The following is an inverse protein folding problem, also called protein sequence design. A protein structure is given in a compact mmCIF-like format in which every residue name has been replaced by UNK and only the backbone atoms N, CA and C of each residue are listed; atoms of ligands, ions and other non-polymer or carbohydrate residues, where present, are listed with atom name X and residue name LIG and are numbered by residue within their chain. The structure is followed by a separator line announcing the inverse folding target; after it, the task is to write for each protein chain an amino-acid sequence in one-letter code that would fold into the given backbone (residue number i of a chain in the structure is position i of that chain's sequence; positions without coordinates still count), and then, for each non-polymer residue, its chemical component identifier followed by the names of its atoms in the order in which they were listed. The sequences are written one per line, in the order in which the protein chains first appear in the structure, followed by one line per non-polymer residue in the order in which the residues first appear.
data_IF_614414736295
#
_entry.id   IF_614414736295
#
_cell.length_a   1.000
_cell.length_b   1.000
_cell.length_c   1.000
_cell.angle_alpha   90.00
_cell.angle_beta   90.00
_cell.angle_gamma   90.00
#
_symmetry.space_group_name_H-M   'P 1'
#
loop_
_entity.id
_entity.type
_entity.pdbx_description
1 polymer ?
#
# COMPACT_ATOMS: atom_id res chain seq x y z
N UNK A 1 13.59 -1.46 -31.99
CA UNK A 1 13.19 -1.85 -31.28
C UNK A 1 12.05 -2.61 -31.11
N UNK A 2 11.65 -3.83 -30.97
CA UNK A 2 10.53 -4.28 -31.55
C UNK A 2 9.51 -4.63 -30.52
N UNK A 3 8.16 -3.99 -31.50
CA UNK A 3 6.72 -4.03 -30.17
C UNK A 3 6.05 -5.17 -30.72
N UNK A 4 6.14 -5.73 -29.05
CA UNK A 4 5.52 -6.92 -28.65
C UNK A 4 3.89 -6.69 -28.96
N UNK A 5 4.29 -8.53 -29.92
CA UNK A 5 2.99 -9.06 -30.47
C UNK A 5 2.28 -10.19 -29.72
N UNK A 6 2.17 -10.32 -28.30
CA UNK A 6 1.54 -10.95 -27.38
C UNK A 6 -0.07 -10.48 -27.01
N UNK A 7 -0.58 -9.98 -28.25
CA UNK A 7 -2.31 -9.62 -28.17
C UNK A 7 -3.14 -9.75 -29.41
N UNK A 8 -2.06 -10.23 -30.31
CA UNK A 8 -3.32 -10.68 -31.58
C UNK A 8 -3.92 -11.49 -32.17
N UNK A 9 -4.48 -12.96 -31.13
CA UNK A 9 -4.82 -13.72 -31.04
C UNK A 9 -6.61 -13.62 -30.59
N UNK A 10 -7.42 -12.51 -31.56
CA UNK A 10 -8.74 -12.38 -30.59
C UNK A 10 -8.78 -14.04 -30.66
N UNK A 11 -9.54 -14.57 -29.67
CA UNK A 11 -9.96 -15.73 -29.89
C UNK A 11 -11.14 -16.28 -31.05
N UNK A 12 -10.90 -17.24 -31.55
CA UNK A 12 -11.85 -17.28 -33.19
C UNK A 12 -12.98 -17.67 -32.30
N UNK A 13 -14.00 -16.83 -33.44
CA UNK A 13 -15.34 -16.52 -32.97
C UNK A 13 -16.28 -18.00 -32.43
N UNK A 14 -15.47 -19.18 -33.13
CA UNK A 14 -15.94 -20.62 -32.62
C UNK A 14 -15.35 -20.88 -30.97
N UNK A 15 -14.79 -20.25 -30.85
CA UNK A 15 -14.26 -20.94 -29.65
C UNK A 15 -14.84 -19.74 -28.47
N UNK A 16 -15.13 -18.77 -28.92
CA UNK A 16 -15.78 -17.71 -28.16
C UNK A 16 -17.32 -18.44 -27.78
N UNK A 17 -18.02 -19.01 -29.00
CA UNK A 17 -19.68 -19.55 -29.10
C UNK A 17 -19.12 -20.73 -28.14
N UNK A 18 -18.16 -21.71 -28.33
CA UNK A 18 -18.17 -22.89 -27.25
C UNK A 18 -17.80 -22.57 -25.93
N UNK A 19 -16.98 -22.13 -25.49
CA UNK A 19 -17.10 -21.33 -24.25
C UNK A 19 -18.06 -20.81 -23.54
N UNK A 20 -19.13 -19.47 -24.59
CA UNK A 20 -20.47 -19.50 -24.36
C UNK A 20 -21.18 -20.32 -23.76
N UNK A 21 -21.33 -21.19 -24.80
CA UNK A 21 -22.37 -22.38 -24.94
C UNK A 21 -22.01 -23.51 -23.33
N UNK A 22 -20.68 -23.58 -23.38
CA UNK A 22 -20.20 -24.36 -22.17
C UNK A 22 -20.73 -23.61 -20.57
N UNK A 23 -20.19 -22.54 -20.64
CA UNK A 23 -20.69 -21.54 -19.80
C UNK A 23 -22.32 -21.81 -19.67
N UNK A 24 -23.31 -21.51 -20.28
CA UNK A 24 -24.15 -21.35 -20.54
C UNK A 24 -25.13 -22.39 -20.23
N UNK A 25 -24.61 -23.74 -20.75
CA UNK A 25 -25.26 -24.96 -20.23
C UNK A 25 -24.49 -25.26 -18.49
N UNK A 26 -23.63 -25.19 -17.68
CA UNK A 26 -23.41 -24.80 -16.45
C UNK A 26 -23.87 -23.96 -15.75
N UNK A 27 -24.36 -22.75 -16.46
CA UNK A 27 -25.14 -21.62 -15.65
C UNK A 27 -26.60 -22.78 -15.51
N UNK A 28 -27.20 -23.16 -16.24
CA UNK A 28 -28.46 -23.67 -16.51
C UNK A 28 -29.21 -24.49 -15.73
N UNK A 29 -27.63 -25.73 -15.56
CA UNK A 29 -27.57 -26.89 -14.62
C UNK A 29 -27.39 -26.40 -13.24
N UNK A 30 -26.95 -25.57 -13.13
CA UNK A 30 -26.31 -24.57 -11.69
C UNK A 30 -28.33 -23.70 -11.31
N UNK A 31 -29.09 -23.71 -12.34
CA UNK A 31 -30.13 -22.53 -12.17
C UNK A 31 -31.23 -24.06 -11.93
N UNK A 32 -30.79 -24.43 -12.53
CA UNK A 32 -31.98 -26.10 -12.59
C UNK A 32 -31.73 -26.68 -11.04
N UNK A 33 -30.93 -26.71 -10.64
CA UNK A 33 -30.03 -27.74 -9.28
C UNK A 33 -30.96 -26.74 -8.13
N UNK A 34 -30.43 -25.66 -8.48
CA UNK A 34 -30.64 -24.34 -7.30
C UNK A 34 -32.37 -24.46 -7.30
N UNK A 35 -33.50 -24.43 -8.33
CA UNK A 35 -34.93 -24.72 -8.70
C UNK A 35 -35.21 -26.19 -7.87
N UNK A 36 -34.59 -26.73 -8.08
CA UNK A 36 -34.59 -28.46 -7.73
C UNK A 36 -34.63 -28.27 -6.13
N UNK A 37 -33.66 -27.42 -5.89
CA UNK A 37 -33.31 -27.52 -4.27
C UNK A 37 -34.36 -26.62 -3.45
N UNK A 38 -34.70 -25.59 -4.27
CA UNK A 38 -35.23 -24.88 -3.27
C UNK A 38 -36.89 -25.35 -3.31
N UNK A 39 -37.80 -25.80 -4.30
CA UNK A 39 -38.87 -26.55 -4.25
C UNK A 39 -39.42 -27.93 -3.75
N UNK A 40 -38.28 -28.42 -2.58
CA UNK A 40 -38.16 -29.31 -1.89
C UNK A 40 -39.50 -29.04 -0.42
N UNK A 41 -40.65 -29.72 -1.13
CA UNK A 41 -41.72 -29.39 0.14
C UNK A 41 -41.48 -31.49 0.76
N UNK A 42 -40.34 -32.15 0.33
CA UNK A 42 -40.57 -33.40 1.13
C UNK A 42 -39.13 -33.70 0.82
N UNK A 43 -38.58 -33.11 2.67
CA UNK A 43 -37.43 -33.64 3.49
C UNK A 43 -37.77 -35.20 3.91
N UNK A 44 -37.73 -35.87 2.99
CA UNK A 44 -37.06 -37.49 3.93
C UNK A 44 -35.47 -37.44 4.18
N UNK A 45 -34.78 -38.09 5.30
CA UNK A 45 -34.05 -38.16 6.00
C UNK A 45 -33.09 -38.83 4.92
N UNK A 46 -33.26 -39.85 4.12
CA UNK A 46 -32.44 -40.14 3.06
C UNK A 46 -31.68 -39.38 2.04
N UNK A 47 -32.47 -38.02 1.73
CA UNK A 47 -31.99 -37.35 0.75
C UNK A 47 -31.05 -36.36 1.41
N UNK A 48 -31.72 -35.81 3.24
CA UNK A 48 -30.66 -34.87 3.74
C UNK A 48 -29.12 -35.81 3.97
N UNK A 49 -29.09 -36.82 4.21
CA UNK A 49 -27.66 -37.44 4.81
C UNK A 49 -26.74 -37.62 3.00
N UNK A 50 -26.98 -37.73 2.32
CA UNK A 50 -26.45 -37.94 0.57
C UNK A 50 -26.55 -36.13 0.88
N UNK A 51 -27.05 -35.20 1.04
CA UNK A 51 -26.72 -33.76 0.33
C UNK A 51 -25.67 -33.00 2.08
N UNK A 52 -25.63 -33.83 2.76
CA UNK A 52 -25.04 -33.67 4.45
C UNK A 52 -23.10 -33.44 3.73
N UNK A 53 -22.13 -33.97 3.14
CA UNK A 53 -21.14 -33.66 2.73
C UNK A 53 -20.68 -31.92 2.35
N UNK A 54 -21.48 -31.67 1.38
CA UNK A 54 -21.56 -31.20 0.41
C UNK A 54 -22.10 -29.53 1.35
N UNK A 55 -23.30 -29.63 2.40
CA UNK A 55 -23.68 -28.64 2.98
C UNK A 55 -22.59 -28.51 3.91
N UNK A 56 -21.84 -29.26 4.68
CA UNK A 56 -20.57 -29.08 5.29
C UNK A 56 -19.64 -28.78 4.55
N UNK A 57 -19.09 -28.96 3.45
CA UNK A 57 -18.00 -28.42 2.57
C UNK A 57 -18.53 -26.40 2.53
N UNK A 58 -20.08 -26.27 2.10
CA UNK A 58 -19.97 -24.68 2.46
C UNK A 58 -19.74 -24.06 3.75
N UNK A 59 -20.59 -24.91 4.79
CA UNK A 59 -20.53 -24.32 6.21
C UNK A 59 -18.90 -23.61 6.13
N UNK A 60 -18.03 -24.94 6.10
CA UNK A 60 -17.00 -24.66 6.14
C UNK A 60 -15.94 -23.30 5.21
N UNK A 61 -16.27 -23.75 4.21
CA UNK A 61 -16.40 -22.39 3.44
C UNK A 61 -16.83 -21.01 4.08
N UNK A 62 -17.72 -21.15 4.56
CA UNK A 62 -18.35 -20.13 5.46
C UNK A 62 -17.78 -19.56 6.35
N UNK A 63 -17.46 -20.68 7.10
CA UNK A 63 -16.29 -20.03 8.36
C UNK A 63 -15.09 -19.87 8.05
N UNK A 64 -14.48 -20.51 6.94
CA UNK A 64 -13.09 -19.59 6.48
C UNK A 64 -13.10 -18.39 5.91
N UNK A 65 -14.69 -17.72 5.31
CA UNK A 65 -14.79 -16.29 4.62
C UNK A 65 -15.11 -15.63 6.20
N UNK A 66 -15.68 -15.93 6.96
CA UNK A 66 -16.10 -15.35 8.62
C UNK A 66 -14.31 -15.12 8.46
N UNK A 67 -14.02 -16.10 9.47
CA UNK A 67 -12.37 -15.97 9.76
C UNK A 67 -11.29 -15.29 8.88
N UNK A 68 -11.54 -15.01 7.50
CA UNK A 68 -10.05 -14.53 6.75
C UNK A 68 -11.36 -12.46 6.96
N UNK A 69 -12.49 -12.46 6.99
CA UNK A 69 -12.80 -11.54 7.36
C UNK A 69 -12.73 -10.59 8.71
N UNK A 70 -12.83 -11.46 9.68
CA UNK A 70 -12.50 -10.63 10.98
C UNK A 70 -10.50 -10.36 10.83
N UNK A 71 -9.82 -11.03 10.52
CA UNK A 71 -8.20 -11.05 10.02
C UNK A 71 -7.81 -9.81 9.24
N UNK A 72 -8.91 -9.60 7.94
CA UNK A 72 -8.54 -8.46 7.41
C UNK A 72 -8.79 -6.90 8.34
N UNK A 73 -10.35 -7.25 8.98
CA UNK A 73 -10.71 -6.03 10.01
C UNK A 73 -9.32 -5.76 10.96
N UNK A 74 -9.00 -6.80 11.44
CA UNK A 74 -8.41 -6.44 12.68
C UNK A 74 -6.58 -5.71 11.43
N UNK A 75 -6.17 -6.09 10.72
CA UNK A 75 -4.94 -6.04 10.39
C UNK A 75 -4.86 -4.51 9.56
N UNK A 76 -6.66 -3.93 9.11
CA UNK A 76 -6.81 -2.77 8.48
C UNK A 76 -7.46 -1.77 9.77
N UNK A 77 -7.48 -2.00 11.03
CA UNK A 77 -6.87 -1.55 12.61
C UNK A 77 -5.72 -1.30 12.56
N UNK A 78 -4.73 -2.11 12.56
CA UNK A 78 -3.04 -2.23 13.03
C UNK A 78 -2.72 -1.51 12.00
N UNK A 79 -3.02 -1.42 10.59
CA UNK A 79 -2.26 -0.25 9.89
C UNK A 79 -2.67 1.15 10.35
N UNK A 80 -3.94 1.59 10.65
CA UNK A 80 -4.65 2.83 10.34
C UNK A 80 -3.74 3.28 11.65
N UNK A 81 -3.33 2.40 12.85
CA UNK A 81 -2.68 2.62 14.27
C UNK A 81 -1.59 3.13 13.78
N UNK A 82 -0.40 2.25 13.17
CA UNK A 82 0.51 2.47 13.05
C UNK A 82 0.83 3.70 11.98
N UNK A 83 0.09 3.51 10.97
CA UNK A 83 0.18 4.79 10.30
C UNK A 83 0.44 6.68 10.53
N UNK A 84 -0.93 6.10 11.75
CA UNK A 84 -0.92 7.37 12.90
C UNK A 84 0.07 8.08 13.13
N UNK A 85 0.93 6.83 14.47
CA UNK A 85 2.27 6.77 14.88
C UNK A 85 3.41 7.27 14.35
N UNK A 86 3.45 6.44 13.00
CA UNK A 86 4.24 6.92 11.91
C UNK A 86 4.39 8.37 11.43
N UNK A 87 2.91 9.53 11.38
CA UNK A 87 2.97 10.34 11.22
C UNK A 87 2.82 11.79 12.16
N UNK A 88 2.69 10.95 13.60
CA UNK A 88 2.96 12.10 14.50
C UNK A 88 4.60 12.11 14.75
N UNK A 89 4.94 10.70 14.71
CA UNK A 89 6.82 10.85 14.67
C UNK A 89 7.36 11.83 13.50
N UNK A 90 7.03 11.55 12.20
CA UNK A 90 7.13 12.66 11.22
C UNK A 90 6.86 13.82 11.69
N UNK A 91 6.25 14.52 12.18
CA UNK A 91 5.99 15.54 12.43
C UNK A 91 7.02 16.48 13.64
N UNK A 92 7.03 15.06 14.74
CA UNK A 92 8.01 15.46 15.47
C UNK A 92 9.34 16.11 14.88
N UNK A 93 10.11 15.23 14.25
CA UNK A 93 11.11 15.02 13.85
C UNK A 93 11.20 16.63 12.99
N UNK A 94 10.38 16.61 12.20
CA UNK A 94 9.98 18.09 11.35
C UNK A 94 10.01 19.30 12.09
N UNK A 95 9.56 19.13 13.39
CA UNK A 95 9.36 20.24 14.22
C UNK A 95 10.73 20.63 14.83
N UNK A 96 11.59 19.20 15.77
CA UNK A 96 12.61 19.26 15.93
C UNK A 96 13.57 19.74 14.99
N UNK A 97 13.79 19.66 13.54
CA UNK A 97 15.09 19.79 12.66
C UNK A 97 14.56 21.17 12.23
N UNK A 98 13.35 21.99 12.48
CA UNK A 98 12.96 23.12 11.85
C UNK A 98 13.80 24.46 13.33
N UNK A 99 13.18 23.39 14.74
CA UNK A 99 14.02 24.26 16.26
C UNK A 99 15.38 24.24 16.20
N UNK A 100 16.38 23.17 15.53
CA UNK A 100 17.46 23.02 15.55
C UNK A 100 18.44 24.10 14.32
N UNK A 101 17.55 23.81 12.80
CA UNK A 101 17.86 24.68 12.07
C UNK A 101 17.69 26.47 12.61
N UNK A 102 16.39 26.80 13.31
CA UNK A 102 16.95 28.07 14.03
C UNK A 102 17.79 28.56 14.78
N UNK A 103 18.36 27.33 15.57
CA UNK A 103 19.02 27.63 16.69
C UNK A 103 20.85 28.00 15.58
N UNK A 104 20.67 27.24 14.86
CA UNK A 104 21.90 26.68 14.33
C UNK A 104 22.08 28.14 13.10
N UNK A 105 20.97 28.87 13.00
CA UNK A 105 21.37 30.57 12.46
C UNK A 105 22.33 31.10 12.82
N UNK A 106 22.98 32.18 11.95
CA UNK A 106 24.35 32.41 12.25
C UNK A 106 23.92 34.03 13.53
N UNK A 107 22.66 34.54 13.25
CA UNK A 107 22.12 35.55 14.12
C UNK A 107 21.34 34.99 15.13
N UNK A 108 21.31 34.06 15.63
CA UNK A 108 20.92 33.28 17.08
C UNK A 108 21.81 32.99 17.64
N UNK A 109 23.01 32.13 17.09
CA UNK A 109 24.37 32.02 17.17
C UNK A 109 24.82 33.01 18.28
N UNK A 110 25.04 33.93 17.32
CA UNK A 110 25.59 35.38 17.44
C UNK A 110 24.76 35.84 18.85
N UNK A 111 24.21 35.70 18.86
CA UNK A 111 23.00 36.50 20.66
C UNK A 111 23.54 35.62 21.17
N UNK A 112 23.60 34.28 21.06
CA UNK A 112 23.60 33.51 22.23
C UNK A 112 25.50 33.24 23.07
N UNK A 113 26.41 33.63 22.01
CA UNK A 113 27.78 33.88 21.86
C UNK A 113 28.11 35.40 22.54
N UNK A 114 27.50 36.10 22.37
CA UNK A 114 27.32 37.41 22.61
C UNK A 114 27.79 37.96 24.01
N UNK A 115 27.32 37.06 25.08
CA UNK A 115 27.35 36.74 26.52
C UNK A 115 29.18 35.96 26.83
N UNK A 116 29.42 35.43 26.06
CA UNK A 116 30.64 34.68 25.82
C UNK A 116 31.92 36.00 25.23
N UNK A 117 31.55 37.42 24.97
CA UNK A 117 32.60 38.59 24.36
C UNK A 117 32.77 37.97 23.03
N UNK A 118 32.17 36.62 22.12
CA UNK A 118 32.61 36.60 20.98
C UNK A 118 31.89 37.41 19.75
N UNK A 119 32.71 38.44 18.85
CA UNK A 119 31.61 38.89 17.90
C UNK A 119 31.92 38.76 16.40
N UNK A 120 30.65 39.06 15.83
CA UNK A 120 30.91 38.14 14.38
C UNK A 120 31.76 39.44 13.45
N UNK A 121 32.21 38.46 12.71
CA UNK A 121 33.27 39.40 11.38
C UNK A 121 32.82 39.98 10.36
N UNK A 122 32.42 40.66 10.74
CA UNK A 122 31.43 41.97 9.32
C UNK A 122 32.55 42.30 8.43
N UNK A 123 33.70 42.40 8.46
CA UNK A 123 34.25 42.79 7.43
C UNK A 123 34.78 41.39 6.53
N UNK A 124 34.91 41.88 5.16
CA UNK A 124 35.19 41.27 4.23
C UNK A 124 36.99 40.42 4.59
N UNK A 125 36.95 39.09 4.18
CA UNK A 125 38.46 38.77 4.43
C UNK A 125 39.11 39.76 3.03
N UNK A 126 40.42 39.61 3.63
CA UNK A 126 41.36 40.61 2.81
C UNK A 126 42.12 39.66 1.85
N UNK A 127 42.14 40.09 0.58
CA UNK A 127 42.92 39.27 -0.40
C UNK A 127 44.44 39.68 -0.30
N UNK A 128 45.34 38.68 -0.05
CA UNK A 128 46.58 38.82 -0.17
C UNK A 128 46.80 38.33 -1.36
N UNK A 129 47.52 39.51 -2.16
CA UNK A 129 48.42 39.41 -3.27
C UNK A 129 49.43 39.15 -3.06
N UNK A 130 50.23 37.93 -3.78
CA UNK A 130 51.75 37.90 -3.68
C UNK A 130 52.22 38.50 -4.43
N UNK A 131 53.11 39.79 -3.80
CA UNK A 131 54.01 40.16 -4.79
C UNK A 131 54.97 39.75 -4.77
N UNK A 132 55.24 38.63 -5.97
CA UNK A 132 56.84 38.32 -6.53
C UNK A 132 57.58 39.30 -6.91
N UNK A 133 57.93 40.49 -5.97
CA UNK A 133 59.30 41.24 -6.44
C UNK A 133 60.60 40.01 -6.98
N UNK A 134 60.30 41.12 -8.32
CA UNK A 134 61.81 40.46 -9.15
C UNK A 134 62.79 41.63 -9.02
N UNK A 135 63.08 40.67 -8.11
CA UNK A 135 65.00 41.45 -8.23
C UNK A 135 65.46 41.72 -9.49
N UNK A 136 65.60 42.69 -9.28
CA UNK A 136 66.48 43.55 -10.89
C UNK A 136 68.14 43.11 -10.72
N UNK A 137 68.29 42.53 -11.64
CA UNK A 137 69.88 42.55 -11.48
C UNK A 137 70.29 43.65 -12.29
#
# INVERSE_FOLDING_TARGET
MSRNTIRQKELSEEVQEELQETVEEKAEETEAFIKTLFTVGDLSLNKILHYLPFGAFVAFLMLLYISNRHFAERTIRSIDKVSKEVKELGWDHKSLSAELMKMSTQTEIAKRVDSLGLKERVEPPIKIEVIENKEDK
#
